data_IF_700944065995
#
_entry.id   IF_700944065995
#
_cell.length_a   1.000
_cell.length_b   1.000
_cell.length_c   1.000
_cell.angle_alpha   90.00
_cell.angle_beta   90.00
_cell.angle_gamma   90.00
#
_symmetry.space_group_name_H-M   'P 1'
#
loop_
_entity.id
_entity.type
_entity.pdbx_description
1 polymer ?
#
# COMPACT_ATOMS: atom_id res chain seq x y z
N UNK A 1 11.19 -5.21 -4.86
CA UNK A 1 10.63 -4.31 -5.48
C UNK A 1 10.39 -2.88 -5.18
N UNK A 2 10.38 -1.73 -6.48
CA UNK A 2 10.46 -0.34 -5.85
C UNK A 2 9.62 0.08 -5.14
N UNK A 3 9.89 0.91 -4.16
CA UNK A 3 9.09 1.24 -3.14
C UNK A 3 8.34 2.78 -4.19
N UNK A 4 6.95 2.84 -3.89
CA UNK A 4 6.59 3.76 -4.50
C UNK A 4 6.39 5.30 -3.79
N UNK A 5 6.74 4.95 -1.86
CA UNK A 5 6.43 6.16 -0.84
C UNK A 5 7.80 5.62 -0.09
N UNK A 6 8.83 6.31 0.53
CA UNK A 6 8.86 6.40 1.95
C UNK A 6 9.03 7.32 2.41
N UNK A 7 8.47 7.35 4.00
CA UNK A 7 8.02 8.50 5.35
C UNK A 7 8.55 8.01 6.46
N UNK A 8 9.19 8.92 7.22
CA UNK A 8 9.42 7.93 8.67
C UNK A 8 10.09 6.83 8.83
N UNK A 9 10.63 6.29 7.68
CA UNK A 9 11.23 5.27 7.49
C UNK A 9 10.50 4.24 7.18
N UNK A 10 9.10 4.38 6.70
CA UNK A 10 8.02 3.52 6.36
C UNK A 10 8.22 3.08 4.57
N UNK A 11 8.65 1.80 4.07
CA UNK A 11 8.65 2.09 2.58
C UNK A 11 6.94 1.48 2.70
N UNK A 12 6.42 2.13 1.34
CA UNK A 12 5.19 1.67 0.49
C UNK A 12 5.59 0.82 -0.49
N UNK A 13 5.17 -0.02 -0.83
CA UNK A 13 5.26 -0.85 -2.00
C UNK A 13 4.01 -1.30 -2.69
N UNK A 14 3.85 -1.81 -3.65
CA UNK A 14 3.31 -3.35 -4.71
C UNK A 14 3.70 -4.51 -5.02
N UNK A 15 3.25 -5.88 -4.50
CA UNK A 15 4.29 -6.96 -4.84
C UNK A 15 3.58 -7.02 -6.74
N UNK A 16 4.34 -7.31 -7.45
CA UNK A 16 4.53 -7.86 -8.82
C UNK A 16 3.43 -9.10 -9.48
N UNK A 17 2.61 -10.10 -8.25
CA UNK A 17 1.78 -11.26 -8.52
C UNK A 17 1.09 -11.49 -7.36
N UNK A 18 0.05 -10.00 -7.35
CA UNK A 18 -0.71 -9.77 -6.29
C UNK A 18 -2.29 -10.61 -7.29
N UNK A 19 -2.33 -10.82 -8.83
CA UNK A 19 -3.13 -11.60 -8.90
C UNK A 19 -4.47 -10.59 -9.17
N UNK A 20 -5.77 -10.52 -8.73
CA UNK A 20 -7.06 -9.69 -9.40
C UNK A 20 -7.52 -9.24 -7.70
N UNK A 21 -6.70 -9.00 -6.66
CA UNK A 21 -6.86 -8.50 -5.27
C UNK A 21 -7.26 -7.14 -5.66
N UNK A 22 -8.42 -6.72 -5.12
CA UNK A 22 -8.53 -5.50 -4.77
C UNK A 22 -7.64 -4.29 -4.41
N UNK A 23 -7.29 -3.33 -4.55
CA UNK A 23 -6.30 -2.39 -4.31
C UNK A 23 -6.30 -2.19 -2.78
N UNK A 24 -4.66 -2.62 -2.88
CA UNK A 24 -4.08 -2.54 -1.41
C UNK A 24 -2.85 -2.08 -1.53
N UNK A 25 -1.51 -1.86 -0.53
CA UNK A 25 -0.72 -1.55 -0.19
C UNK A 25 0.28 -1.99 1.06
N UNK A 26 0.77 -2.46 0.60
CA UNK A 26 1.93 -2.69 1.59
C UNK A 26 2.73 -2.26 2.67
N UNK A 27 3.43 -2.18 3.65
CA UNK A 27 4.27 -1.40 3.99
C UNK A 27 5.31 -2.11 5.09
N UNK A 28 6.61 -1.66 4.84
CA UNK A 28 7.40 -2.08 6.22
C UNK A 28 8.88 -0.98 6.70
N UNK A 29 8.93 -1.31 7.80
CA UNK A 29 10.05 -0.94 8.79
C UNK A 29 10.84 -1.77 9.25
N UNK A 30 11.91 -2.03 9.45
CA UNK A 30 12.82 -2.82 9.77
C UNK A 30 11.83 -4.22 9.98
N UNK A 31 11.36 -5.16 11.34
CA UNK A 31 10.93 -5.95 11.45
C UNK A 31 9.50 -6.06 11.03
N UNK A 32 8.70 -4.79 11.17
CA UNK A 32 7.69 -4.79 11.39
C UNK A 32 7.05 -4.76 9.81
N UNK A 33 5.75 -4.86 9.36
CA UNK A 33 4.97 -5.17 7.99
C UNK A 33 3.26 -5.46 8.09
N UNK A 34 3.24 -4.99 6.90
CA UNK A 34 1.51 -4.92 6.84
C UNK A 34 1.03 -4.41 5.74
N UNK A 35 -0.31 -4.96 5.56
CA UNK A 35 -1.35 -4.78 4.24
C UNK A 35 -2.11 -4.33 4.43
N UNK A 36 -2.61 -3.00 3.85
CA UNK A 36 -4.14 -2.64 3.85
C UNK A 36 -4.70 -2.12 2.76
N UNK A 37 -6.10 -2.56 2.78
CA UNK A 37 -7.03 -2.67 1.88
C UNK A 37 -7.52 -0.54 1.79
N UNK A 38 -7.38 0.16 0.38
CA UNK A 38 -7.76 1.27 0.20
C UNK A 38 -9.06 1.09 -0.38
N UNK A 39 -10.24 1.64 0.24
CA UNK A 39 -11.20 1.73 -0.27
C UNK A 39 -11.64 3.16 -0.82
N UNK A 40 -11.37 3.47 -2.56
CA UNK A 40 -11.42 4.31 -3.21
C UNK A 40 -13.10 5.06 -2.58
N UNK A 41 -14.03 4.21 -3.05
CA UNK A 41 -15.08 4.96 -3.09
C UNK A 41 -15.91 5.62 -1.74
N UNK A 42 -15.08 4.88 -0.58
CA UNK A 42 -15.38 5.58 0.72
C UNK A 42 -14.38 6.00 1.39
N UNK A 43 -13.10 6.33 0.54
CA UNK A 43 -12.13 7.21 1.26
C UNK A 43 -12.05 6.20 2.93
N UNK A 44 -11.68 4.86 2.49
CA UNK A 44 -11.07 4.34 3.55
C UNK A 44 -10.00 3.66 3.43
N UNK A 45 -9.43 3.51 4.53
CA UNK A 45 -8.34 2.28 5.32
C UNK A 45 -8.74 1.41 5.63
N UNK A 46 -8.33 -0.03 5.49
CA UNK A 46 -8.55 -1.56 6.10
C UNK A 46 -7.56 -2.37 6.70
N UNK A 47 -6.95 -2.72 7.51
CA UNK A 47 -5.79 -3.12 8.06
C UNK A 47 -6.55 -5.11 7.28
N UNK A 48 -5.57 -5.56 6.35
CA UNK A 48 -5.51 -6.84 6.01
C UNK A 48 -4.64 -7.45 7.12
N UNK A 49 -3.80 -7.14 6.98
CA UNK A 49 -2.65 -7.82 8.14
C UNK A 49 -1.65 -7.02 8.30
N UNK A 50 -1.00 -7.10 9.74
CA UNK A 50 -0.06 -6.51 10.11
C UNK A 50 0.86 -7.34 11.30
N UNK A 51 2.20 -7.34 11.22
CA UNK A 51 2.74 -8.10 11.97
C UNK A 51 4.49 -7.09 12.55
N UNK A 52 4.49 -6.97 13.78
CA UNK A 52 5.42 -7.21 14.52
C UNK A 52 5.12 -5.04 14.52
N UNK A 53 4.16 -4.63 14.56
CA UNK A 53 3.36 -3.34 14.58
C UNK A 53 3.11 -3.10 15.97
N UNK A 54 3.18 -2.27 16.46
CA UNK A 54 2.61 -1.40 17.68
C UNK A 54 1.61 -0.34 17.45
N UNK A 55 0.50 -0.30 18.20
CA UNK A 55 -0.96 0.53 18.09
C UNK A 55 -0.30 1.89 18.00
N UNK A 56 0.42 2.39 17.90
CA UNK A 56 1.47 3.42 17.38
C UNK A 56 1.85 3.81 16.07
N UNK A 57 2.82 2.73 15.72
CA UNK A 57 2.78 2.41 14.21
C UNK A 57 1.80 2.57 13.01
N UNK A 58 0.21 1.52 13.81
CA UNK A 58 -0.63 1.27 13.07
C UNK A 58 -0.95 2.47 12.79
N UNK A 59 -1.03 3.61 13.64
CA UNK A 59 -2.04 4.86 13.63
C UNK A 59 -1.07 5.84 12.47
N UNK A 60 0.32 5.97 12.89
CA UNK A 60 1.49 6.43 11.97
C UNK A 60 0.96 5.85 9.94
N UNK A 61 1.16 4.70 10.43
CA UNK A 61 1.21 4.45 9.06
C UNK A 61 -0.57 4.60 7.76
N UNK A 62 -1.33 4.10 9.28
CA UNK A 62 -2.74 4.78 8.45
C UNK A 62 -2.60 6.12 7.99
N UNK A 63 -2.07 7.18 8.74
CA UNK A 63 -2.32 8.41 8.70
C UNK A 63 -1.48 8.87 7.32
N UNK A 64 -0.61 7.78 6.92
CA UNK A 64 0.64 8.12 6.03
C UNK A 64 -0.20 7.96 4.64
N UNK A 65 -0.68 6.63 4.92
CA UNK A 65 -2.10 6.29 3.82
C UNK A 65 -2.87 6.82 3.17
N UNK A 66 -3.22 7.80 4.36
CA UNK A 66 -4.31 9.05 4.01
C UNK A 66 -4.39 10.04 3.64
N UNK A 67 -2.77 10.74 4.36
CA UNK A 67 -2.23 12.13 3.46
C UNK A 67 -1.97 11.48 2.22
N UNK A 68 -1.65 10.14 1.56
CA UNK A 68 -0.96 10.04 0.64
C UNK A 68 -2.28 8.91 -0.72
N UNK A 69 -3.21 9.18 0.11
CA UNK A 69 -4.26 8.03 -0.53
C UNK A 69 -4.36 8.55 -2.14
N UNK A 70 -4.64 9.45 -2.92
CA UNK A 70 -4.53 9.70 -4.08
C UNK A 70 -3.57 9.37 -4.61
N UNK A 71 -1.92 9.43 -4.17
CA UNK A 71 -0.66 9.11 -5.19
C UNK A 71 -1.03 7.63 -4.86
N UNK A 72 -0.89 7.06 -3.96
CA UNK A 72 -0.84 5.67 -3.70
C UNK A 72 -1.49 4.83 -4.90
N UNK A 73 -3.28 5.63 -4.83
CA UNK A 73 -4.15 4.82 -5.75
C UNK A 73 -3.60 5.24 -7.17
N UNK A 74 -2.86 6.42 -7.56
CA UNK A 74 -2.46 6.38 -8.73
C UNK A 74 -1.70 5.68 -9.52
N UNK A 75 -0.36 5.55 -8.24
CA UNK A 75 0.56 4.30 -8.48
C UNK A 75 0.16 3.15 -8.54
N UNK A 76 -0.82 2.87 -8.20
CA UNK A 76 -1.91 1.27 -8.09
C UNK A 76 -2.31 0.91 -9.40
N UNK A 77 -2.92 2.15 -10.04
CA UNK A 77 -3.12 2.09 -11.19
C UNK A 77 -2.41 1.96 -12.52
N UNK A 78 -1.19 2.76 -12.45
CA UNK A 78 0.11 2.78 -13.13
C UNK A 78 0.73 1.28 -13.06
N UNK A 79 0.68 0.71 -12.38
CA UNK A 79 1.17 -0.91 -12.01
C UNK A 79 0.17 -2.05 -12.59
N UNK A 80 -1.01 -1.23 -12.27
CA UNK A 80 -1.85 -2.40 -13.04
C UNK A 80 -1.88 -2.61 -14.75
N UNK A 81 -1.96 -1.17 -14.98
CA UNK A 81 -1.83 -0.58 -16.65
C UNK A 81 -0.86 -1.76 -17.01
N UNK A 82 0.82 -1.30 -16.23
CA UNK A 82 2.21 -2.01 -16.58
C UNK A 82 1.69 -3.44 -16.90
N UNK A 83 0.90 -4.31 -15.49
CA UNK A 83 1.05 -5.58 -15.94
C UNK A 83 -0.19 -6.05 -17.10
N UNK A 84 -0.96 -5.23 -17.48
CA UNK A 84 -2.22 -5.81 -17.91
C UNK A 84 -1.91 -5.20 -19.46
N UNK A 85 -0.98 -4.69 -19.34
CA UNK A 85 -0.33 -3.99 -20.81
C UNK A 85 0.46 -5.17 -21.62
N UNK A 86 1.36 -5.56 -20.74
CA UNK A 86 2.30 -6.33 -21.09
C UNK A 86 2.36 -7.08 -21.76
N UNK A 87 0.93 -7.90 -22.25
CA UNK A 87 0.44 -8.66 -23.28
C UNK A 87 0.41 -8.39 -24.83
N UNK A 88 0.21 -6.82 -24.60
CA UNK A 88 -0.14 -6.54 -26.08
C UNK A 88 0.53 -6.12 -27.12
#
# INVERSE_FOLDING_TARGET
>A
MPSILVILGWRFYFYANEGNEPIHVHCRKADAEAKFWLDVGGFAVAEAHAYNMSPTDKRVVRRIIFEHFDYIVSEWQKFQRRRDGKGT
#
